data_IF_300373633739
#
_entry.id   IF_300373633739
#
_cell.length_a   1.000
_cell.length_b   1.000
_cell.length_c   1.000
_cell.angle_alpha   90.00
_cell.angle_beta   90.00
_cell.angle_gamma   90.00
#
_symmetry.space_group_name_H-M   'P 1'
#
loop_
_entity.id
_entity.type
_entity.pdbx_description
1 polymer ?
#
# COMPACT_ATOMS: atom_id res chain seq x y z
N UNK A 1 17.33 4.85 17.07
CA UNK A 1 15.67 5.08 18.09
C UNK A 1 15.41 3.64 17.44
N UNK A 2 14.59 3.09 17.63
CA UNK A 2 13.55 1.77 17.85
C UNK A 2 12.12 2.17 17.42
N UNK A 3 12.03 2.46 15.84
CA UNK A 3 11.08 2.62 14.98
C UNK A 3 9.63 1.67 15.77
N UNK A 4 8.61 2.58 16.08
CA UNK A 4 7.15 1.93 16.66
C UNK A 4 6.85 1.90 15.35
N UNK A 5 6.04 0.12 15.99
CA UNK A 5 5.77 -0.96 15.11
C UNK A 5 4.09 -0.04 13.82
N UNK A 6 4.28 0.93 14.29
CA UNK A 6 2.81 1.39 13.85
C UNK A 6 3.20 3.14 13.66
N UNK A 7 4.16 3.46 12.36
CA UNK A 7 4.77 4.21 11.90
C UNK A 7 4.98 4.18 9.96
N UNK A 8 4.29 4.72 9.01
CA UNK A 8 4.03 5.00 7.64
C UNK A 8 5.31 4.69 7.19
N UNK A 9 5.90 4.21 6.23
CA UNK A 9 7.80 4.15 5.68
C UNK A 9 7.80 5.36 5.22
N UNK A 10 8.66 5.58 4.96
CA UNK A 10 9.92 7.05 4.01
C UNK A 10 8.87 6.42 2.79
N UNK A 11 9.11 5.42 2.45
CA UNK A 11 8.43 5.38 0.61
C UNK A 11 6.82 5.45 0.60
N UNK A 12 6.17 5.92 1.54
CA UNK A 12 4.54 5.62 1.29
C UNK A 12 4.18 7.35 1.52
N UNK A 13 5.31 7.83 1.90
CA UNK A 13 5.43 9.49 2.49
C UNK A 13 5.93 10.04 0.93
N UNK A 14 6.97 8.95 0.53
CA UNK A 14 7.28 9.88 -0.88
C UNK A 14 6.29 9.31 -2.20
N UNK A 15 5.83 8.43 -1.81
CA UNK A 15 4.42 8.00 -3.17
C UNK A 15 3.45 9.18 -2.74
N UNK A 16 2.87 9.20 -1.57
CA UNK A 16 1.49 10.13 -1.46
C UNK A 16 2.15 12.01 -2.14
N UNK A 17 3.62 12.22 -1.86
CA UNK A 17 3.76 13.67 -2.55
C UNK A 17 4.21 13.56 -3.94
N UNK A 18 4.24 12.42 -4.47
CA UNK A 18 4.42 12.05 -6.23
C UNK A 18 2.99 12.07 -6.71
N UNK A 19 1.58 11.68 -5.70
CA UNK A 19 0.71 11.13 -6.17
C UNK A 19 -0.49 12.54 -6.06
N UNK A 20 -0.51 13.25 -4.78
CA UNK A 20 -1.68 14.40 -4.65
C UNK A 20 -0.19 15.74 -4.04
N UNK A 21 -1.02 16.83 -4.56
CA UNK A 21 -0.33 18.30 -3.82
C UNK A 21 -0.13 18.01 -2.32
N UNK A 22 0.62 19.01 -1.49
CA UNK A 22 0.37 19.67 -0.19
C UNK A 22 -1.22 20.33 0.21
N UNK A 23 -0.96 19.55 0.84
CA UNK A 23 -3.15 20.51 1.11
C UNK A 23 -3.68 19.41 0.98
N UNK A 24 -3.39 18.82 0.06
CA UNK A 24 -4.96 17.70 -0.62
C UNK A 24 -5.51 16.89 0.87
N UNK A 25 -6.61 16.39 0.51
CA UNK A 25 -7.52 15.61 1.58
C UNK A 25 -7.16 14.09 1.23
N UNK A 26 -6.50 13.68 2.46
CA UNK A 26 -6.23 11.88 2.31
C UNK A 26 -7.26 11.13 3.18
N UNK A 27 -8.27 10.56 3.06
CA UNK A 27 -8.69 9.34 3.64
C UNK A 27 -7.72 8.32 4.40
N UNK A 28 -7.62 8.06 5.21
CA UNK A 28 -6.72 6.86 6.11
C UNK A 28 -7.56 5.85 6.57
N UNK A 29 -7.33 4.61 6.46
CA UNK A 29 -8.28 3.48 6.99
C UNK A 29 -6.65 2.55 7.81
N UNK A 30 -7.45 2.99 9.65
CA UNK A 30 -6.21 3.31 10.36
C UNK A 30 -5.37 4.39 11.57
N UNK A 31 -5.63 4.54 11.94
CA UNK A 31 -4.44 5.83 12.50
C UNK A 31 -3.84 5.83 13.51
N UNK A 32 -2.48 6.24 13.38
CA UNK A 32 -0.95 5.88 13.71
C UNK A 32 -0.16 6.69 14.40
N UNK A 33 0.88 6.37 14.84
CA UNK A 33 2.08 7.24 14.47
C UNK A 33 2.37 8.58 13.13
N UNK A 34 2.18 7.68 12.50
CA UNK A 34 1.96 8.51 10.80
C UNK A 34 0.80 9.23 10.30
N UNK A 35 -0.07 9.11 11.19
CA UNK A 35 -1.64 10.02 10.81
C UNK A 35 -0.26 11.71 11.04
N UNK A 36 -0.18 11.54 12.29
CA UNK A 36 0.45 12.92 12.74
C UNK A 36 1.71 13.56 12.12
N UNK A 37 2.58 12.79 11.10
CA UNK A 37 3.42 13.03 9.87
C UNK A 37 3.08 13.63 8.93
N UNK A 38 1.59 13.10 8.46
CA UNK A 38 1.35 13.68 7.37
C UNK A 38 0.05 14.51 7.63
N UNK A 39 -0.14 14.50 8.65
CA UNK A 39 -1.17 15.36 9.09
C UNK A 39 -0.57 17.20 8.92
N UNK A 40 1.06 17.03 8.52
CA UNK A 40 1.69 18.57 8.91
C UNK A 40 1.14 19.05 7.46
N UNK A 41 1.29 18.26 6.03
CA UNK A 41 1.12 18.29 5.07
C UNK A 41 0.04 18.08 4.27
N UNK A 42 -1.29 17.76 4.86
CA UNK A 42 -1.98 16.69 4.54
C UNK A 42 -3.50 17.27 5.33
N UNK A 43 -4.81 17.20 4.81
CA UNK A 43 -5.78 17.26 5.54
C UNK A 43 -6.28 15.32 5.81
N UNK A 44 -5.83 15.35 6.97
CA UNK A 44 -6.24 13.73 7.46
C UNK A 44 -7.91 13.38 7.95
N UNK A 45 -8.15 12.72 7.31
CA UNK A 45 -9.50 11.66 7.77
C UNK A 45 -9.12 10.72 7.92
N UNK A 46 -8.92 10.20 9.35
CA UNK A 46 -8.57 8.85 9.36
C UNK A 46 -9.91 7.87 10.22
N UNK A 47 -10.28 6.67 9.65
CA UNK A 47 -11.18 5.75 10.15
C UNK A 47 -10.45 4.78 11.10
N UNK A 48 -11.17 5.12 12.42
CA UNK A 48 -10.03 4.19 13.52
C UNK A 48 -11.37 3.24 14.43
N UNK A 49 -10.65 2.27 14.70
CA UNK A 49 -11.84 1.15 15.60
C UNK A 49 -11.69 1.47 16.99
N UNK A 50 -10.28 1.55 17.39
CA UNK A 50 -9.49 1.99 18.66
C UNK A 50 -10.10 2.86 19.00
N UNK A 51 -10.88 3.04 19.92
CA UNK A 51 -11.09 4.56 20.69
C UNK A 51 -9.71 5.37 21.52
N UNK A 52 -8.84 4.07 21.56
CA UNK A 52 -7.63 4.94 22.20
C UNK A 52 -6.95 5.84 21.29
N UNK A 53 -7.10 5.58 19.98
CA UNK A 53 -6.32 6.32 19.01
C UNK A 53 -7.18 7.47 18.28
N UNK A 54 -7.96 7.44 18.49
CA UNK A 54 -9.20 8.37 18.29
C UNK A 54 -8.84 9.55 18.76
N UNK A 55 -8.25 10.95 17.94
CA UNK A 55 -8.43 12.44 18.11
C UNK A 55 -6.49 11.99 18.86
N UNK A 56 -5.73 11.02 18.59
CA UNK A 56 -4.85 10.94 19.18
C UNK A 56 -4.04 12.10 18.11
N UNK A 57 -3.83 12.45 16.90
CA UNK A 57 -3.05 13.66 16.43
C UNK A 57 -4.61 14.40 16.28
N UNK A 58 -4.34 15.90 17.09
CA UNK A 58 -5.20 16.73 16.91
C UNK A 58 -5.70 17.69 15.94
N UNK A 59 -4.09 17.41 15.28
CA UNK A 59 -4.84 17.96 13.80
C UNK A 59 -5.05 16.98 12.19
N UNK A 60 -5.60 16.20 12.65
CA UNK A 60 -6.66 15.14 12.18
C UNK A 60 -8.24 14.73 12.23
N UNK A 61 -8.73 14.63 11.13
CA UNK A 61 -10.20 14.75 11.58
C UNK A 61 -10.46 12.79 11.69
N UNK A 62 -11.42 12.65 12.45
CA UNK A 62 -11.30 10.91 12.70
C UNK A 62 -13.18 10.33 12.84
N UNK A 63 -12.89 9.39 12.36
CA UNK A 63 -14.34 8.21 12.27
C UNK A 63 -14.28 6.95 13.22
N UNK A 64 -14.57 7.34 14.33
CA UNK A 64 -14.96 6.23 15.10
C UNK A 64 -15.42 5.29 14.35
N UNK A 65 -15.10 3.84 13.99
CA UNK A 65 -15.99 3.18 13.74
C UNK A 65 -15.73 1.66 13.91
N UNK A 66 -16.06 1.28 15.43
CA UNK A 66 -15.87 -0.43 15.65
C UNK A 66 -15.39 -1.45 14.55
N UNK A 67 -14.88 -2.25 15.12
CA UNK A 67 -14.74 -3.72 14.63
C UNK A 67 -16.27 -4.30 14.30
N UNK A 68 -16.91 -4.79 13.28
CA UNK A 68 -18.15 -5.55 13.21
C UNK A 68 -17.84 -6.87 12.20
N UNK A 69 -18.20 -7.85 12.70
CA UNK A 69 -18.81 -9.19 11.55
C UNK A 69 -19.50 -8.33 10.47
N UNK A 70 -19.27 -8.80 9.29
CA UNK A 70 -19.92 -8.26 8.02
C UNK A 70 -20.72 -9.14 7.89
N UNK A 71 -22.17 -8.86 6.49
CA UNK A 71 -23.02 -9.73 6.25
C UNK A 71 -22.48 -10.84 6.33
N UNK A 72 -21.11 -11.26 5.62
CA UNK A 72 -20.60 -12.66 5.10
C UNK A 72 -20.65 -13.82 6.33
N UNK A 73 -20.54 -13.41 7.42
CA UNK A 73 -20.76 -13.91 8.62
C UNK A 73 -18.91 -14.29 9.44
N UNK A 74 -17.92 -13.71 8.26
CA UNK A 74 -16.76 -14.20 8.48
C UNK A 74 -16.05 -13.16 8.87
N UNK A 75 -15.81 -12.06 7.64
CA UNK A 75 -15.24 -11.05 7.44
C UNK A 75 -15.43 -10.28 8.77
N UNK A 76 -14.00 -9.85 9.43
CA UNK A 76 -13.98 -8.60 10.35
C UNK A 76 -13.79 -7.29 10.14
N UNK A 77 -14.51 -6.06 10.10
CA UNK A 77 -14.13 -4.74 9.86
C UNK A 77 -14.24 -3.56 10.30
N UNK A 78 -14.30 -2.55 9.76
CA UNK A 78 -15.03 -1.29 10.11
C UNK A 78 -16.35 -1.66 10.43
N UNK A 79 -17.30 -0.64 10.89
CA UNK A 79 -18.40 -0.82 10.78
C UNK A 79 -19.42 -0.31 9.74
N UNK A 80 -19.80 -0.61 8.41
CA UNK A 80 -20.25 0.18 7.23
C UNK A 80 -21.05 0.81 7.71
N UNK A 81 -22.22 0.51 8.51
CA UNK A 81 -23.45 1.30 8.85
C UNK A 81 -23.01 3.17 9.85
N UNK A 82 -21.76 2.54 10.24
CA UNK A 82 -20.99 4.19 10.26
C UNK A 82 -20.21 4.97 9.16
N UNK A 83 -19.80 4.07 8.84
CA UNK A 83 -18.75 4.72 7.34
C UNK A 83 -19.76 5.24 6.48
N UNK A 84 -21.22 4.79 6.34
CA UNK A 84 -21.75 5.17 4.84
C UNK A 84 -22.06 6.86 5.19
N UNK A 85 -22.30 7.21 6.34
CA UNK A 85 -23.13 8.56 6.78
C UNK A 85 -21.61 10.03 7.26
N UNK A 86 -20.49 9.18 7.49
CA UNK A 86 -19.25 10.03 7.93
C UNK A 86 -18.23 9.45 6.99
N UNK A 87 -18.19 9.09 6.28
CA UNK A 87 -16.65 9.51 4.97
C UNK A 87 -17.61 10.48 4.44
N UNK A 88 -15.41 11.22 4.32
CA UNK A 88 -16.14 12.79 3.69
C UNK A 88 -16.45 12.41 2.20
N UNK A 89 -17.11 13.46 1.02
CA UNK A 89 -17.19 13.28 -0.02
C UNK A 89 -16.51 13.06 -0.72
N UNK A 90 -15.28 14.27 -0.44
CA UNK A 90 -14.18 14.81 -1.43
C UNK A 90 -12.92 14.29 -0.62
N UNK A 91 -12.27 13.56 -1.22
CA UNK A 91 -10.69 13.47 -0.73
C UNK A 91 -9.85 12.75 -2.17
N UNK A 92 -8.47 13.51 -2.10
CA UNK A 92 -7.80 13.20 -3.13
C UNK A 92 -6.67 11.77 -3.41
N UNK A 93 -6.95 11.21 -2.20
CA UNK A 93 -6.25 9.85 -1.87
C UNK A 93 -6.74 8.99 -0.89
N UNK A 94 -6.79 6.99 -0.98
CA UNK A 94 -6.95 6.65 -0.11
C UNK A 94 -5.51 5.71 0.53
N UNK A 95 -5.53 5.64 1.62
CA UNK A 95 -4.51 4.98 2.66
C UNK A 95 -5.09 4.14 3.21
N UNK A 96 -4.71 2.76 2.63
CA UNK A 96 -5.36 1.82 3.54
C UNK A 96 -3.87 1.17 4.36
N UNK A 97 -4.47 1.30 5.87
CA UNK A 97 -3.09 1.28 7.06
C UNK A 97 -3.50 0.19 7.69
N UNK A 98 -5.14 -0.22 8.12
CA UNK A 98 -5.75 -0.38 8.19
C UNK A 98 -6.94 -1.62 7.71
N UNK A 99 -7.80 -2.15 8.89
CA UNK A 99 -7.49 -2.23 10.35
C UNK A 99 -6.34 -3.48 10.64
N UNK A 100 -6.03 -3.46 12.01
CA UNK A 100 -4.86 -4.37 12.11
C UNK A 100 -5.18 -6.03 11.53
N UNK A 101 -4.05 -6.05 11.11
CA UNK A 101 -4.11 -7.60 10.30
C UNK A 101 -4.41 -8.83 11.19
N UNK A 102 -4.52 -8.66 12.09
CA UNK A 102 -5.18 -9.90 13.18
C UNK A 102 -7.19 -9.90 12.98
N UNK A 103 -8.00 -8.95 11.91
CA UNK A 103 -8.95 -8.53 11.60
C UNK A 103 -9.23 -8.69 10.04
N UNK A 104 -7.67 -8.38 9.18
CA UNK A 104 -7.52 -8.66 7.87
C UNK A 104 -8.26 -6.81 7.05
N UNK A 105 -7.92 -6.95 5.91
CA UNK A 105 -8.44 -5.49 5.57
C UNK A 105 -9.65 -6.24 4.45
N UNK A 106 -9.75 -7.12 3.90
CA UNK A 106 -10.48 -7.92 3.09
C UNK A 106 -11.86 -7.15 2.71
N UNK A 107 -12.11 -6.58 3.89
CA UNK A 107 -13.54 -5.71 3.95
C UNK A 107 -13.58 -4.20 3.51
N UNK A 108 -12.53 -3.97 3.31
CA UNK A 108 -12.32 -2.68 2.08
C UNK A 108 -13.01 -3.20 0.64
N UNK A 109 -12.34 -4.18 -0.04
CA UNK A 109 -13.00 -4.54 -0.87
C UNK A 109 -14.30 -5.18 -1.08
N UNK A 110 -14.80 -5.65 0.10
CA UNK A 110 -16.34 -5.80 0.41
C UNK A 110 -17.17 -5.04 0.55
N UNK A 111 -16.68 -3.87 0.66
CA UNK A 111 -17.31 -2.46 0.95
C UNK A 111 -17.25 -1.51 0.55
N UNK A 112 -16.45 -1.45 -0.85
CA UNK A 112 -15.60 -0.93 -1.27
C UNK A 112 -16.20 0.53 -2.55
N UNK A 113 -17.97 0.25 -2.37
CA UNK A 113 -18.92 1.11 -3.10
C UNK A 113 -19.31 1.73 -2.27
N UNK A 114 -18.69 2.33 -0.75
CA UNK A 114 -18.90 3.07 0.08
C UNK A 114 -18.02 4.20 -0.34
N UNK A 115 -16.79 3.72 -0.93
CA UNK A 115 -15.40 4.67 -1.45
C UNK A 115 -15.59 5.45 -2.34
N UNK A 116 -15.33 6.53 -2.69
CA UNK A 116 -14.79 7.26 -4.08
C UNK A 116 -13.45 7.14 -4.37
N UNK A 117 -13.36 5.87 -5.80
CA UNK A 117 -12.22 5.16 -5.77
C UNK A 117 -11.67 5.67 -7.22
N UNK A 118 -12.06 6.92 -7.52
CA UNK A 118 -11.62 7.41 -8.71
C UNK A 118 -9.97 8.62 -8.58
N UNK A 119 -9.64 8.19 -7.55
CA UNK A 119 -8.67 8.66 -6.54
C UNK A 119 -7.60 7.47 -6.64
N UNK A 120 -5.91 7.69 -6.44
CA UNK A 120 -5.19 6.97 -5.76
C UNK A 120 -5.44 5.98 -4.62
N UNK A 121 -5.20 4.69 -4.66
CA UNK A 121 -5.28 3.88 -3.79
C UNK A 121 -3.81 3.58 -3.01
N UNK A 122 -3.61 3.34 -2.11
CA UNK A 122 -2.07 3.19 -1.26
C UNK A 122 -2.88 1.88 -0.24
N UNK A 123 -1.46 0.91 -0.27
CA UNK A 123 -2.27 -0.14 0.66
C UNK A 123 -0.84 -0.52 1.01
N UNK A 124 -0.78 -0.41 2.64
CA UNK A 124 0.63 -0.59 3.48
C UNK A 124 0.39 -1.90 3.89
N UNK A 125 1.79 -2.57 3.74
CA UNK A 125 2.14 -3.66 4.55
C UNK A 125 1.80 -5.24 3.09
N UNK A 126 2.02 -4.94 2.19
CA UNK A 126 2.03 -5.82 0.79
C UNK A 126 2.97 -6.14 0.71
N UNK A 127 3.99 -6.64 1.81
CA UNK A 127 4.62 -7.57 1.76
C UNK A 127 4.25 -8.96 2.67
N UNK A 128 2.93 -8.56 3.24
CA UNK A 128 2.23 -9.51 4.05
C UNK A 128 1.07 -10.41 2.30
N UNK A 129 0.96 -11.77 2.34
CA UNK A 129 0.61 -12.30 1.85
C UNK A 129 -1.09 -11.42 1.79
N UNK A 130 -1.55 -11.67 2.67
CA UNK A 130 -2.68 -10.82 2.25
C UNK A 130 -3.63 -10.20 1.47
N UNK A 131 -2.70 -8.74 2.11
CA UNK A 131 -2.60 -7.68 1.69
C UNK A 131 -2.44 -7.15 0.31
N UNK A 132 -1.21 -8.05 0.10
CA UNK A 132 -0.84 -8.27 -1.82
C UNK A 132 -1.95 -8.65 -2.12
N UNK A 133 -3.05 -9.71 -1.78
CA UNK A 133 -3.73 -10.14 -2.72
C UNK A 133 -4.96 -9.54 -2.93
N UNK A 134 -5.30 -8.78 -1.66
CA UNK A 134 -6.51 -7.36 -2.05
C UNK A 134 -6.03 -6.32 -2.86
N UNK A 135 -4.55 -5.76 -2.49
CA UNK A 135 -3.78 -4.87 -3.76
C UNK A 135 -4.25 -5.71 -5.44
N UNK A 136 -4.11 -6.43 -5.74
CA UNK A 136 -4.20 -7.19 -6.99
C UNK A 136 -5.80 -7.63 -7.50
N UNK A 137 -6.29 -7.84 -6.48
CA UNK A 137 -7.76 -7.87 -6.27
C UNK A 137 -8.48 -6.50 -7.03
N UNK A 138 -8.43 -5.64 -5.96
CA UNK A 138 -8.60 -4.38 -6.08
C UNK A 138 -8.61 -3.71 -7.52
N UNK A 139 -7.22 -3.89 -7.78
CA UNK A 139 -6.51 -3.30 -9.03
C UNK A 139 -7.32 -3.61 -9.95
N UNK A 140 -8.05 -5.10 -10.22
CA UNK A 140 -8.30 -5.91 -11.20
C UNK A 140 -10.24 -5.49 -10.99
N UNK A 141 -10.74 -5.51 -9.79
CA UNK A 141 -11.73 -4.86 -10.09
C UNK A 141 -12.18 -3.75 -10.32
N UNK A 142 -10.95 -2.68 -10.42
CA UNK A 142 -11.84 -1.78 -10.47
C UNK A 142 -10.52 -1.15 -12.06
N UNK A 143 -10.13 -2.29 -12.53
CA UNK A 143 -9.32 -2.33 -13.74
C UNK A 143 -7.95 -0.72 -13.98
N UNK A 144 -7.22 -0.98 -13.30
CA UNK A 144 -6.49 -0.36 -13.06
C UNK A 144 -4.83 -0.16 -12.56
N UNK A 145 -4.05 0.11 -13.27
CA UNK A 145 -2.55 0.47 -13.22
C UNK A 145 -1.97 -0.33 -11.18
N UNK A 146 -1.27 -1.40 -11.05
CA UNK A 146 -0.72 -1.61 -10.00
C UNK A 146 0.28 -1.12 -9.79
N UNK A 147 0.93 -0.73 -9.06
CA UNK A 147 2.78 -0.71 -9.02
C UNK A 147 2.68 -1.19 -7.37
N UNK A 148 3.69 -2.24 -7.53
CA UNK A 148 4.42 -3.10 -6.51
C UNK A 148 5.32 -2.52 -5.71
N UNK A 149 5.78 -1.96 -4.42
CA UNK A 149 6.88 -1.26 -3.93
C UNK A 149 7.32 -2.66 -2.75
N UNK A 150 8.31 -2.46 -2.45
CA UNK A 150 8.79 -3.72 -1.15
C UNK A 150 8.04 -3.88 0.01
N UNK A 151 6.97 -2.92 0.30
CA UNK A 151 6.27 -3.29 1.72
C UNK A 151 4.61 -2.37 1.26
N UNK A 152 4.51 -1.79 0.13
CA UNK A 152 3.49 -1.16 -0.09
C UNK A 152 2.56 -0.97 -1.70
N UNK A 153 1.79 -1.09 -1.62
CA UNK A 153 1.18 -0.73 -3.31
C UNK A 153 0.72 0.23 -3.77
N UNK A 154 0.46 0.26 -5.18
CA UNK A 154 -0.01 1.54 -5.42
C UNK A 154 -1.21 1.53 -6.08
N UNK A 155 -2.50 1.68 -6.17
CA UNK A 155 -3.30 1.72 -7.95
C UNK A 155 -3.56 2.97 -7.76
N UNK A 156 -3.92 3.63 -9.29
CA UNK A 156 -3.94 4.80 -9.51
C UNK A 156 -4.75 4.90 -11.07
N UNK A 157 -5.25 5.79 -11.19
CA UNK A 157 -6.28 5.97 -11.81
C UNK A 157 -5.58 6.14 -13.44
N UNK A 158 -4.27 6.72 -13.30
CA UNK A 158 -3.36 6.86 -14.40
C UNK A 158 -2.49 6.42 -14.59
N UNK A 159 -1.25 6.31 -15.19
CA UNK A 159 0.39 5.86 -15.41
C UNK A 159 1.04 6.77 -14.81
N UNK A 160 1.68 6.32 -13.87
CA UNK A 160 2.16 6.78 -13.26
C UNK A 160 4.22 7.37 -14.14
N UNK A 161 4.58 8.42 -14.18
CA UNK A 161 6.10 8.70 -15.08
C UNK A 161 7.08 8.35 -14.66
N UNK A 162 7.93 7.70 -15.37
CA UNK A 162 9.03 7.18 -14.73
C UNK A 162 9.83 7.52 -13.80
N UNK A 163 9.70 9.03 -13.76
CA UNK A 163 10.36 10.14 -12.35
C UNK A 163 9.97 9.70 -11.69
N UNK A 164 8.50 9.73 -11.47
CA UNK A 164 7.56 9.48 -10.09
C UNK A 164 7.92 8.15 -9.77
N UNK A 165 7.97 6.81 -10.05
CA UNK A 165 8.34 5.18 -9.84
C UNK A 165 9.82 5.56 -9.28
N UNK A 166 10.85 6.32 -10.38
CA UNK A 166 11.79 6.37 -9.39
C UNK A 166 12.64 6.99 -8.07
N UNK A 167 11.65 8.15 -7.76
CA UNK A 167 11.30 8.82 -6.76
C UNK A 167 10.98 7.76 -5.39
N UNK A 168 9.83 7.35 -6.08
CA UNK A 168 9.40 6.51 -5.10
C UNK A 168 9.54 5.48 -4.51
N UNK A 169 10.32 5.06 -5.44
CA UNK A 169 11.59 3.46 -5.36
C UNK A 169 12.70 3.95 -4.66
N UNK A 170 13.42 5.26 -4.80
CA UNK A 170 14.87 5.47 -4.31
C UNK A 170 14.33 5.27 -3.06
N UNK A 171 13.38 6.12 -2.52
CA UNK A 171 12.92 7.05 -0.67
C UNK A 171 12.25 5.28 -0.13
N UNK A 172 11.85 4.55 -0.95
CA UNK A 172 11.30 3.01 -0.37
C UNK A 172 12.85 2.18 -0.35
N UNK A 173 13.40 2.58 -0.64
CA UNK A 173 14.80 1.74 -0.23
C UNK A 173 15.93 2.22 0.75
N UNK A 174 15.91 3.64 0.88
CA UNK A 174 15.85 4.14 1.97
C UNK A 174 15.87 3.71 2.83
N UNK A 175 14.71 3.46 3.12
CA UNK A 175 13.78 2.77 4.82
C UNK A 175 14.45 1.25 4.59
N UNK A 176 14.19 0.51 2.94
CA UNK A 176 14.78 -1.16 3.54
C UNK A 176 16.60 -1.23 4.00
N UNK A 177 17.41 -0.07 3.48
CA UNK A 177 18.87 -0.16 4.14
C UNK A 177 18.67 0.28 5.56
N UNK A 178 17.52 0.73 6.17
CA UNK A 178 17.72 0.90 7.60
C UNK A 178 17.12 0.36 8.57
N UNK A 179 16.52 -0.53 7.97
CA UNK A 179 15.57 -1.98 8.32
C UNK A 179 16.94 -3.15 8.81
N UNK A 180 16.49 -3.43 9.75
CA UNK A 180 17.65 -4.51 10.54
C UNK A 180 17.42 -5.83 9.51
N UNK A 181 17.97 -6.72 9.72
CA UNK A 181 18.47 -8.03 9.64
C UNK A 181 17.06 -8.79 10.34
N UNK A 182 16.82 -9.09 11.46
CA UNK A 182 16.17 -9.85 11.86
C UNK A 182 14.21 -8.99 11.99
N UNK A 183 14.34 -8.06 11.01
CA UNK A 183 12.87 -7.28 10.81
C UNK A 183 12.97 -8.29 9.49
N UNK A 184 13.60 -8.09 8.11
CA UNK A 184 13.60 -8.66 7.30
C UNK A 184 13.10 -10.44 7.42
N UNK A 185 14.43 -10.78 7.98
CA UNK A 185 13.73 -12.66 8.05
C UNK A 185 12.55 -12.47 8.76
N UNK A 186 12.01 -12.31 9.76
CA UNK A 186 10.62 -12.45 10.49
C UNK A 186 9.02 -12.37 9.00
N UNK A 187 9.63 -11.80 7.76
CA UNK A 187 8.80 -11.39 6.64
C UNK A 187 8.77 -11.89 5.87
N UNK A 188 10.36 -12.01 5.36
CA UNK A 188 10.80 -12.62 4.17
C UNK A 188 10.38 -14.53 4.56
N UNK A 189 9.89 -14.82 3.85
CA UNK A 189 9.58 -16.81 3.60
C UNK A 189 10.43 -16.61 2.59
N UNK A 190 12.14 -17.05 2.50
CA UNK A 190 12.65 -17.45 0.96
C UNK A 190 12.01 -19.03 0.73
N UNK A 191 11.59 -19.09 0.09
CA UNK A 191 11.58 -20.90 -0.68
C UNK A 191 13.07 -21.56 -0.90
N UNK A 192 12.86 -22.66 -0.09
CA UNK A 192 13.74 -22.97 -0.35
C UNK A 192 14.31 -24.00 -1.94
N UNK A 193 15.16 -23.81 -2.05
CA UNK A 193 16.50 -23.60 -1.90
C UNK A 193 17.48 -22.64 -2.02
N UNK A 194 16.69 -21.01 -2.60
CA UNK A 194 16.67 -19.95 -2.85
C UNK A 194 18.00 -19.22 -2.23
N UNK A 195 19.48 -19.16 -2.14
CA UNK A 195 20.11 -18.37 -1.27
C UNK A 195 19.96 -16.58 -1.24
N UNK A 196 19.25 -16.64 -0.15
CA UNK A 196 19.06 -14.98 0.62
C UNK A 196 20.37 -14.11 -0.35
N UNK A 197 20.27 -13.27 -1.40
CA UNK A 197 20.98 -12.11 -2.13
C UNK A 197 21.52 -11.38 -0.99
N UNK A 198 22.72 -11.15 -1.00
CA UNK A 198 23.34 -9.92 -0.36
C UNK A 198 22.83 -8.61 -0.62
N UNK A 199 23.26 -7.74 0.26
CA UNK A 199 22.50 -6.53 0.52
C UNK A 199 23.18 -6.07 -1.42
N UNK A 200 24.48 -5.64 -1.66
CA UNK A 200 25.13 -5.56 -3.20
C UNK A 200 24.39 -6.38 -4.46
N UNK A 201 23.76 -6.91 -4.18
CA UNK A 201 23.00 -7.61 -5.50
C UNK A 201 21.53 -7.29 -5.27
N UNK A 202 21.43 -7.13 -4.20
CA UNK A 202 19.74 -6.35 -4.03
C UNK A 202 19.86 -5.39 -4.84
N UNK A 203 20.89 -4.08 -4.27
CA UNK A 203 21.33 -3.06 -5.45
C UNK A 203 21.38 -3.35 -6.81
N UNK A 204 21.79 -4.00 -7.12
CA UNK A 204 22.13 -4.61 -8.84
C UNK A 204 20.87 -4.88 -9.62
N UNK A 205 20.14 -5.68 -8.74
CA UNK A 205 18.86 -6.41 -8.98
C UNK A 205 17.99 -5.22 -9.50
N UNK A 206 17.68 -4.90 -8.58
CA UNK A 206 16.87 -3.00 -8.42
C UNK A 206 17.51 -2.26 -9.82
N UNK A 207 18.80 -1.67 -9.74
CA UNK A 207 19.63 -0.97 -10.64
C UNK A 207 18.79 -1.98 -12.39
N UNK A 208 18.84 -2.96 -12.20
CA UNK A 208 18.79 -3.29 -13.52
C UNK A 208 17.43 -3.13 -14.23
N UNK A 209 16.30 -3.73 -12.88
CA UNK A 209 15.20 -3.61 -13.33
C UNK A 209 14.35 -2.15 -13.33
N UNK A 210 15.67 -0.97 -13.11
CA UNK A 210 14.62 0.62 -13.42
C UNK A 210 15.09 0.81 -15.05
N UNK A 211 15.80 0.04 -15.57
CA UNK A 211 16.28 -0.11 -17.04
C UNK A 211 15.15 -0.52 -18.07
N UNK A 212 14.11 -1.15 -17.18
CA UNK A 212 12.59 -1.47 -17.56
C UNK A 212 11.95 -0.96 -18.68
N UNK A 213 12.42 0.29 -19.60
CA UNK A 213 11.82 0.97 -20.53
C UNK A 213 11.76 0.68 -21.88
N UNK A 214 12.43 -0.52 -22.06
CA UNK A 214 12.50 -0.90 -23.19
C UNK A 214 11.40 -2.52 -24.19
N UNK A 215 10.84 -3.27 -22.76
CA UNK A 215 10.10 -4.42 -23.26
C UNK A 215 9.20 -4.59 -22.63
N UNK A 216 7.93 -4.55 -22.71
CA UNK A 216 6.69 -5.35 -21.88
C UNK A 216 6.82 -6.40 -22.19
N UNK A 217 7.49 -7.03 -23.50
CA UNK A 217 7.64 -8.47 -24.21
C UNK A 217 8.23 -9.48 -23.32
N UNK A 218 9.69 -8.68 -22.87
CA UNK A 218 10.73 -8.95 -22.14
C UNK A 218 10.00 -9.44 -20.59
N UNK A 219 9.33 -8.08 -19.88
CA UNK A 219 8.86 -8.67 -18.60
C UNK A 219 7.69 -9.71 -18.53
N UNK A 220 7.31 -10.04 -19.45
CA UNK A 220 6.22 -11.51 -19.67
C UNK A 220 6.95 -12.89 -19.27
N UNK A 221 8.50 -12.54 -20.33
CA UNK A 221 9.73 -13.31 -20.21
C UNK A 221 10.31 -13.82 -19.02
N UNK A 222 10.44 -12.72 -18.28
CA UNK A 222 11.48 -12.71 -17.30
C UNK A 222 11.21 -13.78 -16.58
N UNK A 223 12.31 -14.40 -15.99
CA UNK A 223 11.89 -15.19 -15.05
C UNK A 223 11.37 -15.12 -13.49
N UNK A 224 11.44 -13.74 -13.23
CA UNK A 224 10.42 -13.12 -12.06
C UNK A 224 9.07 -13.23 -12.41
N UNK A 225 8.57 -13.28 -13.80
CA UNK A 225 7.24 -13.57 -13.76
C UNK A 225 6.79 -14.94 -14.22
N UNK A 226 7.79 -15.71 -14.11
CA UNK A 226 7.48 -17.19 -13.95
C UNK A 226 7.67 -17.93 -12.43
N UNK A 227 8.54 -17.33 -11.56
CA UNK A 227 8.86 -18.20 -10.22
C UNK A 227 7.57 -17.20 -9.60
N UNK A 228 6.74 -17.19 -9.75
CA UNK A 228 5.17 -16.49 -9.08
C UNK A 228 5.79 -15.17 -7.60
N UNK A 229 5.85 -14.36 -7.76
CA UNK A 229 5.66 -13.52 -6.64
C UNK A 229 6.21 -13.37 -5.39
N UNK A 230 7.41 -14.16 -5.05
CA UNK A 230 8.32 -14.67 -4.04
C UNK A 230 9.73 -14.29 -4.03
N UNK A 231 10.04 -14.11 -5.04
CA UNK A 231 11.83 -13.87 -4.68
C UNK A 231 12.63 -12.81 -5.59
N UNK A 232 12.02 -11.55 -5.92
CA UNK A 232 12.44 -10.16 -6.40
C UNK A 232 11.87 -9.22 -6.10
N UNK A 233 12.25 -8.14 -5.52
CA UNK A 233 11.79 -6.51 -5.35
C UNK A 233 12.17 -5.79 -6.35
N UNK A 234 11.90 -5.51 -7.71
CA UNK A 234 11.47 -4.09 -8.35
C UNK A 234 10.44 -3.68 -8.09
N UNK A 235 9.94 -2.69 -8.32
CA UNK A 235 8.64 -2.07 -9.08
C UNK A 235 8.35 -3.00 -10.06
N UNK A 236 7.07 -3.68 -9.37
CA UNK A 236 6.29 -4.59 -10.48
C UNK A 236 4.92 -3.49 -10.97
N UNK A 237 5.63 -3.15 -12.53
CA UNK A 237 3.92 -2.74 -12.70
C UNK A 237 2.96 -3.91 -13.85
N UNK A 238 2.18 -4.37 -12.54
CA UNK A 238 0.77 -5.51 -13.34
C UNK A 238 -0.01 -4.16 -14.37
N UNK A 239 0.41 -4.24 -15.07
CA UNK A 239 -0.32 -4.11 -16.05
C UNK A 239 -1.67 -4.62 -16.74
N UNK A 240 -3.07 -5.05 -16.59
CA UNK A 240 -4.24 -5.47 -16.52
C UNK A 240 -4.31 -5.00 -18.03
N UNK A 241 -4.03 -5.68 -19.52
CA UNK A 241 -4.75 -5.37 -20.45
C UNK A 241 -5.62 -6.48 -20.96
N UNK A 242 -6.76 -6.15 -20.77
CA UNK A 242 -7.72 -6.68 -21.68
C UNK A 242 -8.26 -6.31 -22.94
N UNK A 243 -7.45 -7.57 -23.86
CA UNK A 243 -8.32 -7.19 -24.71
C UNK A 243 -10.09 -7.75 -24.94
N UNK A 244 -10.67 -6.12 -25.33
CA UNK A 244 -11.79 -6.45 -25.94
C UNK A 244 -11.72 -7.61 -27.14
N UNK A 245 -12.29 -8.95 -26.78
CA UNK A 245 -12.94 -9.24 -28.16
C UNK A 245 -14.14 -9.46 -28.28
#
# INVERSE_FOLDING_TARGET
MVRSHWEIGGGIRAAIGQLVPVGSTILELGSGIGTGKLAKKYTMWSIEHDEKWVGHCEFANYIHAPITTLADGNTQWYDPSVLVNLIPINYDLILVDGPPGKYGRDGFILNFDLFRTDVPILIDDTIRSEEAKLARELAFKLNRPLYVFWNFSIIVPHLLSKSQIATIQREAMRVLEKEDDEYLERYFTWPEPIRKPDRSEWHKMIEKDIDLTEDIENIKSSYSYRIGLFATFPVRIIINFFRRS
#
